data_IF_953375642559
#
_entry.id   IF_953375642559
#
_cell.length_a   1.000
_cell.length_b   1.000
_cell.length_c   1.000
_cell.angle_alpha   90.00
_cell.angle_beta   90.00
_cell.angle_gamma   90.00
#
_symmetry.space_group_name_H-M   'P 1'
#
loop_
_entity.id
_entity.type
_entity.pdbx_description
1 polymer ?
#
# COMPACT_ATOMS: atom_id res chain seq x y z
N UNK A 1 -2.05 -13.46 30.00
CA UNK A 1 -2.16 -13.93 28.90
C UNK A 1 -2.83 -14.61 28.16
N UNK A 2 -3.46 -15.54 29.27
CA UNK A 2 -4.54 -16.76 28.36
C UNK A 2 -6.43 -16.21 28.06
N UNK A 3 -6.74 -15.20 28.50
CA UNK A 3 -8.11 -14.91 28.53
C UNK A 3 -8.86 -14.74 27.40
N UNK A 4 -7.89 -14.02 26.46
CA UNK A 4 -8.60 -13.44 25.29
C UNK A 4 -8.77 -14.74 24.17
N UNK A 5 -8.00 -15.39 23.86
CA UNK A 5 -8.11 -16.69 22.88
C UNK A 5 -8.96 -17.85 23.18
N UNK A 6 -9.39 -18.14 24.74
CA UNK A 6 -10.52 -18.78 25.25
C UNK A 6 -11.64 -18.44 25.20
N UNK A 7 -11.99 -17.03 24.99
CA UNK A 7 -13.30 -16.44 25.03
C UNK A 7 -13.69 -16.39 23.79
N UNK A 8 -12.96 -16.38 22.58
CA UNK A 8 -13.43 -16.29 21.03
C UNK A 8 -13.16 -18.15 20.43
N UNK A 9 -12.32 -18.64 21.29
CA UNK A 9 -13.07 -20.41 20.85
C UNK A 9 -14.41 -20.57 21.44
N UNK A 10 -14.67 -20.50 22.66
CA UNK A 10 -15.91 -20.40 23.21
C UNK A 10 -17.17 -19.84 22.20
N UNK A 11 -16.89 -18.98 21.92
CA UNK A 11 -18.22 -18.07 20.98
C UNK A 11 -18.31 -19.00 19.72
N UNK A 12 -17.07 -19.48 18.85
CA UNK A 12 -17.13 -20.22 17.90
C UNK A 12 -17.61 -21.77 17.96
N UNK A 13 -17.26 -22.49 18.89
CA UNK A 13 -18.18 -23.53 19.03
C UNK A 13 -19.63 -23.21 19.57
N UNK A 14 -20.14 -22.21 20.20
CA UNK A 14 -21.64 -22.24 20.38
C UNK A 14 -22.17 -21.86 19.13
N UNK A 15 -21.48 -21.13 18.53
CA UNK A 15 -22.10 -20.42 17.09
C UNK A 15 -22.62 -21.83 16.27
N UNK A 16 -21.19 -22.71 16.32
CA UNK A 16 -21.46 -23.41 15.33
C UNK A 16 -22.63 -24.86 15.79
N UNK A 17 -22.82 -24.85 16.64
CA UNK A 17 -24.13 -25.53 17.59
C UNK A 17 -25.00 -25.53 17.52
N UNK A 18 -25.61 -23.88 17.15
CA UNK A 18 -26.59 -23.24 16.76
C UNK A 18 -27.21 -23.51 15.30
N UNK A 19 -25.85 -23.37 14.56
CA UNK A 19 -26.39 -22.99 12.82
C UNK A 19 -26.76 -24.77 12.59
N UNK A 20 -25.91 -25.83 13.15
CA UNK A 20 -26.19 -27.46 12.63
C UNK A 20 -27.90 -27.83 13.07
N UNK A 21 -28.30 -27.03 14.16
CA UNK A 21 -29.69 -27.55 13.86
C UNK A 21 -30.88 -26.89 13.16
N UNK A 22 -30.38 -25.74 12.20
CA UNK A 22 -31.35 -25.29 11.17
C UNK A 22 -31.47 -26.19 9.81
N UNK A 23 -32.24 -26.03 9.25
CA UNK A 23 -32.81 -27.19 7.87
C UNK A 23 -31.95 -26.49 7.05
N UNK A 24 -31.06 -27.25 6.75
CA UNK A 24 -29.95 -26.93 5.46
C UNK A 24 -30.23 -25.95 4.10
N UNK A 25 -31.80 -26.48 3.90
CA UNK A 25 -32.33 -25.83 2.67
C UNK A 25 -32.86 -24.59 2.25
N UNK A 26 -32.72 -23.72 3.57
CA UNK A 26 -33.40 -22.11 3.74
C UNK A 26 -32.17 -21.44 3.24
N UNK A 27 -32.05 -20.17 2.39
CA UNK A 27 -31.26 -19.53 1.78
C UNK A 27 -30.42 -18.63 2.97
N UNK A 28 -31.29 -18.47 3.75
CA UNK A 28 -30.38 -17.54 5.25
C UNK A 28 -29.58 -18.47 6.23
N UNK A 29 -29.58 -19.72 5.92
CA UNK A 29 -28.46 -20.84 6.29
C UNK A 29 -27.34 -20.70 5.74
N UNK A 30 -27.56 -20.41 4.38
CA UNK A 30 -26.11 -20.40 3.76
C UNK A 30 -26.13 -19.11 3.35
N UNK A 31 -26.53 -18.36 3.68
CA UNK A 31 -26.03 -17.26 3.96
C UNK A 31 -25.09 -16.98 5.53
N UNK A 32 -25.55 -17.36 6.55
CA UNK A 32 -25.26 -17.72 7.95
C UNK A 32 -24.02 -18.39 8.03
N UNK A 33 -24.03 -19.44 7.45
CA UNK A 33 -22.72 -20.23 6.81
C UNK A 33 -21.66 -19.54 6.53
N UNK A 34 -22.27 -18.74 5.08
CA UNK A 34 -21.07 -17.90 4.41
C UNK A 34 -20.67 -16.65 4.99
N UNK A 35 -21.17 -16.55 6.16
CA UNK A 35 -20.87 -15.35 7.20
C UNK A 35 -20.18 -15.96 8.58
N UNK A 36 -20.41 -17.34 8.75
CA UNK A 36 -19.58 -17.65 9.64
C UNK A 36 -18.02 -18.35 9.49
N UNK A 37 -18.15 -18.86 8.02
CA UNK A 37 -16.84 -18.86 7.51
C UNK A 37 -15.96 -17.68 7.39
N UNK A 38 -16.65 -16.44 6.71
CA UNK A 38 -15.97 -15.53 6.36
C UNK A 38 -15.28 -14.71 7.90
N UNK A 39 -16.32 -14.85 9.41
CA UNK A 39 -15.48 -13.98 10.17
C UNK A 39 -14.74 -15.27 11.23
N UNK A 40 -14.63 -16.60 10.93
CA UNK A 40 -13.39 -17.63 10.86
C UNK A 40 -12.22 -17.40 9.56
N UNK A 41 -12.22 -16.74 8.50
CA UNK A 41 -11.41 -16.24 7.69
C UNK A 41 -10.62 -15.09 8.24
N UNK A 42 -11.53 -14.28 8.80
CA UNK A 42 -11.32 -13.05 9.31
C UNK A 42 -10.14 -12.87 10.51
N UNK A 43 -11.01 -14.00 11.71
CA UNK A 43 -10.02 -14.29 12.50
C UNK A 43 -8.69 -14.96 12.39
N UNK A 44 -8.51 -15.66 11.08
CA UNK A 44 -7.06 -16.43 10.91
C UNK A 44 -6.38 -15.25 9.76
N UNK A 45 -6.81 -14.53 9.33
CA UNK A 45 -6.00 -13.73 8.96
C UNK A 45 -5.25 -12.39 9.94
N UNK A 46 -5.87 -12.08 11.38
CA UNK A 46 -5.62 -11.29 12.43
C UNK A 46 -4.70 -11.77 13.39
N UNK A 47 -3.92 -13.74 12.78
CA UNK A 47 -3.17 -14.46 14.06
C UNK A 47 -2.24 -13.59 14.19
N UNK A 48 -1.54 -13.24 15.39
CA UNK A 48 -0.21 -12.43 15.66
C UNK A 48 0.51 -12.91 15.88
N UNK A 49 0.97 -14.31 15.46
CA UNK A 49 2.32 -14.87 15.29
C UNK A 49 3.41 -14.05 14.63
N UNK A 50 2.68 -13.31 13.65
CA UNK A 50 3.36 -13.49 12.47
C UNK A 50 3.58 -11.45 11.80
N UNK A 51 3.85 -11.07 13.21
CA UNK A 51 4.21 -9.64 12.55
C UNK A 51 4.99 -8.90 11.51
N UNK A 52 5.70 -9.77 11.07
CA UNK A 52 6.74 -9.38 9.85
C UNK A 52 6.25 -10.14 8.86
N UNK A 53 5.06 -10.70 8.67
CA UNK A 53 4.43 -11.26 7.68
C UNK A 53 4.17 -10.00 6.34
N UNK A 54 4.64 -10.53 5.07
CA UNK A 54 4.39 -9.97 4.25
C UNK A 54 3.05 -9.21 3.63
N UNK A 55 1.86 -9.64 4.46
CA UNK A 55 0.71 -9.31 3.87
C UNK A 55 0.61 -7.96 4.99
N UNK A 56 1.08 -8.10 6.33
CA UNK A 56 1.06 -7.06 6.66
C UNK A 56 2.20 -6.07 6.52
N UNK A 57 3.21 -6.23 6.15
CA UNK A 57 3.81 -4.80 5.21
C UNK A 57 3.37 -4.28 4.57
N UNK A 58 2.67 -4.72 3.81
CA UNK A 58 1.75 -4.34 2.62
C UNK A 58 0.83 -3.60 2.62
N UNK A 59 0.21 -3.76 3.72
CA UNK A 59 -0.58 -3.02 4.16
C UNK A 59 -0.44 -1.99 4.82
N UNK A 60 0.51 -1.93 5.71
CA UNK A 60 0.86 -0.57 6.44
C UNK A 60 1.69 0.00 5.33
N UNK A 61 2.53 -0.27 4.43
CA UNK A 61 2.87 0.12 3.56
C UNK A 61 2.08 1.41 2.70
N UNK A 62 1.30 0.16 2.28
CA UNK A 62 -0.14 0.64 1.37
C UNK A 62 -0.68 2.18 2.22
N UNK A 63 -1.17 2.24 3.37
CA UNK A 63 -1.59 2.98 4.54
C UNK A 63 -0.63 4.53 4.35
N UNK A 64 0.86 4.07 4.32
CA UNK A 64 1.54 4.92 4.36
C UNK A 64 1.57 5.82 3.04
N UNK A 65 1.82 5.06 1.58
CA UNK A 65 1.39 5.35 0.57
C UNK A 65 0.35 6.58 0.40
N UNK A 66 -1.17 6.12 0.75
CA UNK A 66 -2.18 6.81 0.52
C UNK A 66 -2.39 8.23 1.14
N UNK A 67 -1.80 7.83 2.88
CA UNK A 67 -1.83 9.10 3.82
C UNK A 67 -1.04 10.25 3.14
N UNK A 68 0.03 9.52 2.45
CA UNK A 68 1.13 10.48 2.08
C UNK A 68 0.50 11.33 1.04
N UNK A 69 0.03 10.56 -0.12
CA UNK A 69 -0.72 11.42 -1.16
C UNK A 69 -1.99 12.01 -1.04
N UNK A 70 -2.40 11.49 -0.06
CA UNK A 70 -3.89 12.89 0.09
C UNK A 70 -3.26 13.88 0.92
N UNK A 71 -2.46 13.68 2.11
CA UNK A 71 -1.71 15.13 2.92
C UNK A 71 -1.09 15.53 1.68
N UNK A 72 -0.60 15.44 0.96
CA UNK A 72 -0.08 16.70 -0.15
C UNK A 72 -0.93 17.04 -1.46
N UNK A 73 -2.08 16.58 -1.92
CA UNK A 73 -3.31 16.93 -2.65
C UNK A 73 -3.88 17.93 -1.44
N UNK A 74 -4.34 17.39 -0.52
CA UNK A 74 -4.56 18.68 0.77
C UNK A 74 -3.62 20.46 0.38
N UNK A 75 -2.59 19.73 0.45
CA UNK A 75 -1.28 20.97 0.73
C UNK A 75 -1.38 21.92 -0.32
N UNK A 76 -1.63 21.03 -1.28
CA UNK A 76 -0.70 21.94 -2.49
C UNK A 76 -1.74 23.34 -2.76
N UNK A 77 -2.85 23.18 -2.82
CA UNK A 77 -3.28 24.13 -2.79
C UNK A 77 -3.23 25.37 -2.32
N UNK A 78 -3.44 25.63 -0.59
CA UNK A 78 -3.16 26.19 0.07
C UNK A 78 -1.38 26.93 0.29
N UNK A 79 -0.45 26.14 -0.11
CA UNK A 79 0.79 26.10 -0.31
C UNK A 79 1.01 27.13 -1.43
N UNK A 80 0.61 26.89 -2.47
CA UNK A 80 0.79 27.27 -3.93
C UNK A 80 0.26 28.55 -3.97
N UNK A 81 -0.65 28.55 -3.37
CA UNK A 81 -1.88 30.11 -3.02
C UNK A 81 -0.26 31.17 -2.49
N UNK A 82 -0.07 30.41 -1.43
CA UNK A 82 0.75 31.10 -0.23
C UNK A 82 1.78 32.12 -0.77
N UNK A 83 2.40 30.58 -1.60
CA UNK A 83 4.38 30.77 -1.65
C UNK A 83 4.36 30.91 -3.42
N UNK A 84 3.14 31.09 -4.40
CA UNK A 84 3.70 31.11 -5.95
C UNK A 84 2.81 32.90 -5.79
N UNK A 85 1.54 32.50 -5.12
CA UNK A 85 0.07 33.85 -5.35
C UNK A 85 -0.43 32.81 -6.53
N UNK A 86 -0.53 31.44 -6.74
CA UNK A 86 -1.68 30.76 -7.57
C UNK A 86 -3.01 31.12 -7.11
N UNK A 87 -3.95 31.22 -8.35
CA UNK A 87 -4.78 31.15 -8.53
C UNK A 87 -5.69 29.96 -9.04
N UNK A 88 -6.91 29.58 -8.81
CA UNK A 88 -7.60 28.15 -8.82
C UNK A 88 -7.45 27.59 -10.50
N UNK A 89 -7.33 28.28 -11.22
CA UNK A 89 -7.23 28.28 -12.78
C UNK A 89 -5.37 27.19 -12.82
N UNK A 90 -4.26 27.60 -12.02
CA UNK A 90 -3.16 26.73 -12.22
C UNK A 90 -3.13 26.23 -11.24
N UNK A 91 -3.82 25.83 -9.85
CA UNK A 91 -4.06 24.74 -9.39
C UNK A 91 -4.88 23.52 -9.74
N UNK A 92 -5.95 23.78 -10.67
CA UNK A 92 -6.33 23.47 -11.65
C UNK A 92 -5.72 22.31 -12.96
N UNK A 93 -4.85 23.54 -13.40
CA UNK A 93 -3.86 22.45 -14.44
C UNK A 93 -3.29 21.57 -14.15
N UNK A 94 -2.53 21.92 -12.62
CA UNK A 94 -1.39 20.97 -12.18
C UNK A 94 -2.37 19.51 -11.60
N UNK A 95 -3.62 19.71 -11.33
CA UNK A 95 -4.74 18.57 -10.75
C UNK A 95 -4.71 17.76 -12.28
N UNK A 96 -4.97 18.48 -13.23
CA UNK A 96 -5.50 18.09 -14.87
C UNK A 96 -4.17 17.41 -15.46
N UNK A 97 -2.86 17.89 -15.48
CA UNK A 97 -1.58 17.29 -15.64
C UNK A 97 -1.77 15.86 -14.78
N UNK A 98 -1.78 15.72 -13.77
CA UNK A 98 -1.52 14.64 -12.54
C UNK A 98 -2.07 13.66 -13.03
N UNK A 99 -3.85 13.81 -13.19
CA UNK A 99 -4.24 12.75 -13.68
C UNK A 99 -4.01 12.21 -15.33
N UNK A 100 -3.36 12.71 -16.22
CA UNK A 100 -3.15 12.68 -17.56
C UNK A 100 -1.81 11.38 -17.10
N UNK A 101 -1.08 12.19 -16.24
CA UNK A 101 0.45 11.40 -15.65
C UNK A 101 0.12 10.44 -15.23
N UNK A 102 -1.14 9.80 -14.00
CA UNK A 102 -1.24 8.63 -13.96
C UNK A 102 -1.75 7.67 -14.86
N UNK A 103 -2.32 8.12 -15.46
CA UNK A 103 -2.90 7.43 -16.51
C UNK A 103 -1.86 6.68 -17.74
N UNK A 104 -1.01 7.94 -17.71
CA UNK A 104 0.05 7.09 -18.59
C UNK A 104 0.95 6.29 -18.05
N UNK A 105 1.35 6.77 -16.82
CA UNK A 105 1.92 5.46 -15.67
C UNK A 105 1.00 4.20 -15.80
N UNK A 106 0.09 4.15 -15.93
CA UNK A 106 -1.02 2.77 -15.93
C UNK A 106 -0.85 1.82 -16.96
N UNK A 107 -0.47 3.16 -18.23
CA UNK A 107 -0.79 2.33 -19.29
C UNK A 107 0.69 1.31 -19.55
N UNK A 108 1.81 2.31 -19.22
CA UNK A 108 3.10 1.95 -18.99
C UNK A 108 3.43 0.51 -18.29
N UNK A 109 2.76 1.05 -16.82
CA UNK A 109 2.88 -0.23 -16.03
C UNK A 109 2.55 -1.70 -16.70
N UNK A 110 1.52 -1.87 -17.48
CA UNK A 110 0.61 -2.67 -18.46
C UNK A 110 1.90 -3.34 -18.73
N UNK A 111 2.72 -3.04 -19.54
CA UNK A 111 3.77 -3.34 -20.27
C UNK A 111 5.20 -3.85 -19.41
N UNK A 112 5.10 -2.87 -18.27
CA UNK A 112 6.23 -3.35 -17.64
C UNK A 112 6.16 -4.31 -16.35
N UNK A 113 4.99 -4.41 -15.90
CA UNK A 113 4.95 -6.02 -14.82
C UNK A 113 4.71 -6.97 -15.77
N UNK A 114 4.94 -7.16 -17.11
CA UNK A 114 5.03 -7.98 -17.96
C UNK A 114 6.67 -8.81 -18.16
N UNK A 115 7.81 -8.16 -17.81
CA UNK A 115 8.98 -7.88 -17.86
C UNK A 115 9.63 -7.86 -16.62
N UNK A 116 8.91 -7.11 -15.63
CA UNK A 116 9.61 -7.21 -14.19
C UNK A 116 8.51 -7.43 -13.03
N UNK A 117 9.60 -8.08 -12.01
CA UNK A 117 8.62 -8.57 -10.71
C UNK A 117 7.89 -7.62 -10.40
N UNK A 118 7.31 -7.57 -9.37
CA UNK A 118 5.94 -6.84 -8.91
C UNK A 118 6.55 -5.86 -7.92
N UNK A 119 7.82 -7.00 -6.95
CA UNK A 119 8.34 -6.55 -5.72
C UNK A 119 9.40 -5.75 -5.83
N UNK A 120 9.82 -5.93 -7.12
CA UNK A 120 11.35 -5.10 -7.84
C UNK A 120 10.38 -3.37 -8.01
N UNK A 121 8.93 -3.50 -9.33
CA UNK A 121 8.91 -2.13 -8.97
C UNK A 121 8.40 -1.73 -7.73
N UNK A 122 8.02 -2.62 -6.75
CA UNK A 122 7.37 -1.69 -5.83
C UNK A 122 8.33 -1.20 -4.63
N UNK A 123 9.56 -1.41 -4.94
CA UNK A 123 10.86 -0.84 -4.14
C UNK A 123 11.35 0.27 -4.91
N UNK A 124 10.96 0.31 -6.42
CA UNK A 124 11.16 1.01 -7.20
C UNK A 124 10.42 2.44 -6.63
N UNK A 125 9.31 1.84 -6.92
CA UNK A 125 8.14 3.36 -6.55
C UNK A 125 8.56 4.04 -5.19
N UNK A 126 8.59 2.88 -3.86
CA UNK A 126 8.92 4.01 -2.56
C UNK A 126 10.07 4.51 -2.53
N UNK A 127 11.52 4.05 -3.69
CA UNK A 127 12.23 4.77 -3.79
C UNK A 127 12.05 6.16 -4.37
N UNK A 128 11.40 6.01 -5.35
CA UNK A 128 10.94 7.31 -5.90
C UNK A 128 10.29 8.44 -5.35
N UNK A 129 9.21 8.11 -3.97
CA UNK A 129 8.43 8.52 -3.21
C UNK A 129 9.36 9.15 -2.70
N UNK A 130 10.28 8.12 -1.88
CA UNK A 130 11.54 9.03 -0.76
C UNK A 130 12.12 9.65 -1.47
N UNK A 131 12.53 9.69 -2.99
CA UNK A 131 13.22 11.16 -3.36
C UNK A 131 12.61 11.82 -3.78
N UNK A 132 11.45 11.84 -4.19
CA UNK A 132 10.22 13.13 -3.80
C UNK A 132 10.39 13.56 -3.10
N UNK A 133 9.89 13.13 -1.50
CA UNK A 133 9.94 13.78 -0.31
C UNK A 133 11.21 14.64 -0.20
N UNK A 134 12.06 13.75 -0.33
CA UNK A 134 13.62 14.45 0.02
C UNK A 134 13.80 15.53 -0.53
N UNK A 135 13.10 16.12 -1.81
CA UNK A 135 12.63 17.25 -2.83
C UNK A 135 12.13 18.21 -1.83
N UNK A 136 10.93 17.48 -1.55
CA UNK A 136 10.33 18.42 -1.41
C UNK A 136 10.90 19.32 0.29
N UNK A 137 11.33 17.97 1.28
CA UNK A 137 11.64 18.55 2.54
C UNK A 137 13.19 19.84 2.40
N UNK A 138 13.79 19.32 1.48
CA UNK A 138 15.41 20.26 1.13
C UNK A 138 14.74 21.63 0.47
N UNK A 139 13.92 21.87 -0.41
CA UNK A 139 13.49 23.09 -1.07
C UNK A 139 12.31 23.62 0.04
N UNK A 140 11.51 23.05 0.71
CA UNK A 140 10.46 24.08 1.11
C UNK A 140 11.02 25.26 1.66
N UNK A 141 11.95 24.92 2.60
CA UNK A 141 12.81 26.06 3.53
C UNK A 141 13.35 26.73 2.93
N UNK A 142 13.46 26.77 1.89
CA UNK A 142 14.46 27.90 1.22
C UNK A 142 13.10 28.86 -0.03
N UNK A 143 12.25 28.11 0.08
CA UNK A 143 11.40 28.79 -1.01
C UNK A 143 10.61 30.25 -0.13
N UNK A 144 10.99 31.62 -0.69
CA UNK A 144 11.04 32.87 -0.39
C UNK A 144 9.59 33.16 -1.02
N UNK A 145 8.47 33.32 -0.01
CA UNK A 145 7.02 33.82 -0.79
C UNK A 145 6.86 35.06 -1.94
N UNK A 146 6.47 34.44 -2.85
CA UNK A 146 6.44 35.58 -3.88
C UNK A 146 7.58 35.24 -5.15
N UNK A 147 8.78 34.03 -4.82
CA UNK A 147 9.84 34.61 -5.41
C UNK A 147 9.42 32.66 -6.44
N UNK A 148 9.17 32.77 -7.60
CA UNK A 148 8.92 31.69 -8.59
C UNK A 148 10.25 31.02 -9.12
N UNK A 149 11.66 31.20 -8.40
CA UNK A 149 12.87 30.39 -8.74
C UNK A 149 12.71 28.93 -8.53
N UNK A 150 12.04 28.68 -7.58
CA UNK A 150 12.29 27.42 -7.10
C UNK A 150 10.20 26.58 -7.47
N UNK A 151 9.84 27.28 -8.28
CA UNK A 151 8.69 26.55 -9.16
C UNK A 151 9.12 25.09 -9.71
N UNK A 152 10.10 25.62 -10.47
CA UNK A 152 10.23 24.50 -11.40
C UNK A 152 10.64 22.44 -10.92
N UNK A 153 11.17 22.85 -9.53
CA UNK A 153 11.89 22.12 -8.74
C UNK A 153 10.70 21.49 -8.02
N UNK A 154 9.62 22.28 -7.45
CA UNK A 154 7.96 22.22 -7.07
C UNK A 154 7.49 21.40 -7.66
N UNK A 155 7.55 21.40 -9.01
CA UNK A 155 6.45 20.78 -9.82
C UNK A 155 7.31 19.49 -10.43
N UNK A 156 8.86 19.87 -10.53
CA UNK A 156 9.38 18.03 -10.21
C UNK A 156 9.20 17.28 -9.27
N UNK A 157 9.25 18.12 -7.78
CA UNK A 157 8.67 17.16 -6.53
C UNK A 157 7.14 16.67 -7.02
N UNK A 158 6.07 17.47 -7.18
CA UNK A 158 4.85 16.50 -7.30
C UNK A 158 4.76 16.00 -8.48
N UNK A 159 5.12 16.30 -9.40
CA UNK A 159 5.00 15.20 -10.66
C UNK A 159 6.08 13.78 -9.78
N UNK A 160 7.45 13.95 -9.76
CA UNK A 160 7.96 12.72 -9.45
C UNK A 160 6.96 11.98 -8.17
N UNK A 161 6.33 12.48 -7.10
CA UNK A 161 5.03 12.02 -6.09
C UNK A 161 4.28 10.96 -6.34
N UNK A 162 3.36 11.90 -7.72
CA UNK A 162 2.23 11.32 -8.22
C UNK A 162 2.67 10.00 -9.14
N UNK A 163 4.05 10.49 -9.83
CA UNK A 163 4.20 8.97 -10.72
C UNK A 163 4.46 7.53 -9.90
N UNK A 164 5.46 7.95 -9.04
CA UNK A 164 5.45 6.64 -7.80
C UNK A 164 4.14 6.36 -7.18
N UNK A 165 2.91 6.95 -7.08
CA UNK A 165 2.11 6.08 -6.65
C UNK A 165 0.97 5.19 -7.25
N UNK A 166 0.74 5.39 -8.79
CA UNK A 166 0.61 4.26 -9.20
C UNK A 166 1.21 2.64 -9.40
N UNK A 167 2.52 2.78 -9.56
CA UNK A 167 3.50 2.13 -9.27
C UNK A 167 3.80 1.02 -7.91
N UNK A 168 3.00 2.01 -6.81
CA UNK A 168 3.18 1.44 -5.80
C UNK A 168 1.71 0.75 -5.35
N UNK A 169 0.65 1.48 -5.88
CA UNK A 169 -0.72 0.62 -5.69
C UNK A 169 -1.03 -0.34 -6.53
N UNK A 170 -0.75 -0.58 -7.92
CA UNK A 170 -0.67 -1.80 -8.02
C UNK A 170 0.28 -3.04 -7.88
N UNK A 171 1.30 -3.06 -7.92
CA UNK A 171 2.21 -4.08 -7.41
C UNK A 171 1.82 -4.38 -5.69
N UNK A 172 1.59 -3.74 -4.71
CA UNK A 172 0.84 -3.30 -3.25
C UNK A 172 -0.41 -4.56 -3.34
N UNK A 173 -1.06 -4.44 -4.26
CA UNK A 173 -2.54 -5.22 -4.72
C UNK A 173 -1.84 -6.66 -5.20
N UNK A 174 -0.87 -6.20 -6.53
CA UNK A 174 -0.79 -7.72 -6.73
C UNK A 174 -0.06 -8.80 -5.49
N UNK A 175 0.72 -8.22 -4.99
CA UNK A 175 1.64 -8.70 -4.17
C UNK A 175 0.71 -9.37 -2.79
N UNK A 176 0.13 -8.49 -2.71
CA UNK A 176 -0.48 -8.76 -1.07
C UNK A 176 -1.81 -10.07 -1.48
N UNK A 177 -2.37 -10.16 -3.34
CA UNK A 177 -3.20 -11.17 -3.40
C UNK A 177 -2.51 -12.61 -3.51
N UNK A 178 -1.02 -12.73 -3.99
CA UNK A 178 -0.57 -13.52 -3.93
C UNK A 178 -0.25 -14.47 -2.40
N UNK A 179 -0.02 -13.62 -1.30
CA UNK A 179 -0.15 -13.85 -0.41
C UNK A 179 -1.21 -14.41 0.53
N UNK A 180 -2.58 -14.09 -0.09
CA UNK A 180 -3.77 -14.89 0.73
C UNK A 180 -4.18 -15.86 -0.41
N UNK A 181 -4.85 -17.10 0.63
CA UNK A 181 -5.66 -17.89 -0.42
C UNK A 181 -6.80 -17.50 -0.87
N UNK A 182 -6.72 -18.37 -1.78
CA UNK A 182 -7.72 -17.74 -2.70
C UNK A 182 -9.59 -17.52 -1.52
N UNK A 183 -9.79 -18.67 -1.19
CA UNK A 183 -11.31 -18.69 -0.32
C UNK A 183 -11.31 -17.39 0.88
N UNK A 184 -10.04 -16.55 1.00
CA UNK A 184 -9.89 -15.63 2.20
C UNK A 184 -9.49 -14.40 0.99
N UNK A 185 -9.49 -14.27 -0.14
CA UNK A 185 -8.72 -13.62 -0.96
C UNK A 185 -9.89 -12.21 -0.97
N UNK A 186 -10.99 -12.43 -1.10
CA UNK A 186 -12.04 -11.03 -1.17
C UNK A 186 -12.08 -10.69 0.53
N UNK A 187 -11.99 -11.11 1.59
CA UNK A 187 -11.85 -10.88 3.11
C UNK A 187 -10.44 -9.43 2.83
N UNK A 188 -9.35 -10.28 2.46
CA UNK A 188 -7.99 -9.14 2.22
C UNK A 188 -7.84 -8.28 1.67
N UNK A 189 -8.45 -8.48 0.34
CA UNK A 189 -8.58 -6.86 -0.53
C UNK A 189 -9.54 -5.98 0.06
N UNK A 190 -11.22 -6.77 0.82
CA UNK A 190 -11.56 -5.60 1.78
C UNK A 190 -11.02 -5.34 2.75
N UNK A 191 -9.92 -5.70 3.35
CA UNK A 191 -9.25 -5.17 4.83
C UNK A 191 -8.55 -3.78 4.19
N UNK A 192 -7.37 -4.52 3.04
CA UNK A 192 -6.48 -3.89 1.98
C UNK A 192 -7.06 -2.38 2.24
N UNK A 193 -8.43 -2.52 1.03
CA UNK A 193 -9.34 -1.19 0.46
C UNK A 193 -9.76 -0.81 2.52
N UNK A 194 -10.25 -1.03 2.84
CA UNK A 194 -10.59 -0.36 4.32
C UNK A 194 -9.55 0.25 4.66
N UNK A 195 -7.71 -0.05 5.26
CA UNK A 195 -6.98 0.11 5.51
C UNK A 195 -6.33 1.47 4.52
N UNK A 196 -6.35 1.42 3.60
CA UNK A 196 -6.31 2.59 2.05
C UNK A 196 -6.96 3.61 2.52
N UNK A 197 -8.51 3.38 2.97
CA UNK A 197 -9.61 4.25 2.96
C UNK A 197 -9.62 5.49 4.15
N UNK A 198 -8.98 4.87 5.17
CA UNK A 198 -8.72 5.07 6.60
C UNK A 198 -7.15 6.16 6.46
N UNK A 199 -6.71 5.75 5.58
CA UNK A 199 -5.27 6.50 5.12
C UNK A 199 -5.47 7.76 4.62
N UNK A 200 -6.60 7.98 3.47
CA UNK A 200 -7.57 8.73 2.72
C UNK A 200 -7.95 9.89 3.33
N UNK A 201 -8.89 9.58 4.37
CA UNK A 201 -9.33 10.57 5.65
C UNK A 201 -8.27 10.96 6.88
N UNK A 202 -7.18 10.45 7.01
CA UNK A 202 -6.49 10.53 8.17
C UNK A 202 -4.93 11.71 7.38
N UNK A 203 -4.88 11.46 5.85
CA UNK A 203 -3.98 12.16 5.16
C UNK A 203 -4.69 13.69 5.50
N UNK A 204 -5.49 14.26 4.70
CA UNK A 204 -6.06 15.00 4.84
C UNK A 204 -6.28 16.25 5.97
N UNK A 205 -6.70 15.08 7.22
CA UNK A 205 -6.79 15.81 8.60
C UNK A 205 -5.46 16.08 8.96
N UNK A 206 -4.19 15.23 8.91
CA UNK A 206 -2.59 15.33 9.24
C UNK A 206 -2.48 16.74 8.54
N UNK A 207 -2.74 16.85 7.54
CA UNK A 207 -2.39 17.95 6.82
C UNK A 207 -2.63 19.02 6.70
N UNK A 208 -4.08 19.34 6.70
CA UNK A 208 -5.29 20.29 7.71
C UNK A 208 -4.38 21.27 8.87
N UNK A 209 -4.40 19.80 9.47
CA UNK A 209 -3.17 20.61 11.19
C UNK A 209 -2.34 21.13 11.10
N UNK A 210 -1.67 21.19 9.87
CA UNK A 210 0.01 21.34 9.96
C UNK A 210 0.41 22.31 8.85
N UNK A 211 -1.06 22.74 8.28
CA UNK A 211 -0.38 24.19 7.45
C UNK A 211 -0.15 25.05 7.83
N UNK A 212 0.11 25.38 8.77
CA UNK A 212 1.13 26.66 9.23
C UNK A 212 2.56 26.03 9.14
N UNK A 213 3.19 24.94 9.68
CA UNK A 213 4.41 24.08 9.96
C UNK A 213 4.25 22.90 9.04
N UNK A 214 4.23 23.75 7.27
CA UNK A 214 4.39 22.31 6.51
C UNK A 214 5.66 21.87 5.80
N UNK A 215 6.80 22.45 6.89
CA UNK A 215 8.10 21.97 6.82
C UNK A 215 8.16 20.68 8.03
N UNK A 216 7.21 20.83 8.86
CA UNK A 216 7.35 19.93 9.56
C UNK A 216 6.34 18.32 9.31
N UNK A 217 5.33 19.03 8.38
CA UNK A 217 4.25 17.86 7.93
C UNK A 217 5.09 17.25 6.64
N UNK A 218 5.89 17.68 5.90
CA UNK A 218 6.92 16.97 4.76
C UNK A 218 7.86 16.45 5.79
N UNK A 219 8.48 16.71 6.66
CA UNK A 219 9.54 16.09 6.88
C UNK A 219 9.17 15.08 7.72
N UNK A 220 7.81 14.73 8.56
CA UNK A 220 7.40 13.48 9.00
C UNK A 220 6.66 12.50 7.78
N UNK A 221 6.04 12.91 6.70
CA UNK A 221 5.82 12.29 5.07
C UNK A 221 6.79 11.61 5.02
N UNK A 222 8.67 12.48 4.76
CA UNK A 222 9.82 11.92 4.48
C UNK A 222 10.06 10.72 5.05
N UNK A 223 9.81 10.53 6.54
CA UNK A 223 10.75 9.78 7.37
C UNK A 223 9.26 8.64 7.41
N UNK A 224 8.26 8.70 7.42
CA UNK A 224 7.37 7.26 7.51
C UNK A 224 7.25 6.65 6.27
N UNK A 225 7.84 7.45 4.78
CA UNK A 225 7.97 6.88 3.66
C UNK A 225 9.26 6.38 3.39
N UNK A 226 10.57 7.00 4.46
CA UNK A 226 11.84 6.04 4.65
C UNK A 226 11.73 4.47 5.57
N UNK A 227 10.71 5.03 5.77
CA UNK A 227 10.08 3.75 7.00
C UNK A 227 9.62 3.09 6.71
N UNK A 228 8.33 3.49 5.43
CA UNK A 228 8.37 1.85 4.49
C UNK A 228 8.86 1.33 3.59
N UNK A 229 9.89 2.00 3.14
CA UNK A 229 10.73 1.83 2.35
C UNK A 229 11.84 0.61 2.80
N UNK A 230 12.27 1.19 3.91
CA UNK A 230 12.81 0.41 5.03
C UNK A 230 11.99 -1.20 5.34
N UNK A 231 10.56 -1.32 5.40
CA UNK A 231 10.38 -2.36 5.78
C UNK A 231 9.94 -2.99 4.56
N UNK A 232 9.97 -2.63 3.38
CA UNK A 232 10.07 -2.93 1.58
C UNK A 232 10.99 -3.86 1.61
N UNK A 233 12.59 -3.16 1.85
CA UNK A 233 13.71 -4.07 1.81
C UNK A 233 13.89 -5.21 2.86
N UNK A 234 13.37 -4.91 3.87
CA UNK A 234 13.15 -5.97 4.92
C UNK A 234 12.60 -7.11 4.48
N UNK A 235 11.95 -6.95 4.09
CA UNK A 235 10.36 -8.14 3.48
C UNK A 235 10.52 -8.84 1.76
N UNK A 236 11.80 -7.93 1.20
CA UNK A 236 12.19 -8.14 -0.46
C UNK A 236 12.61 -9.63 -0.77
N UNK A 237 12.87 -10.39 0.39
CA UNK A 237 13.75 -11.77 -0.02
C UNK A 237 12.45 -12.39 0.24
N UNK A 238 11.32 -12.45 1.17
CA UNK A 238 10.45 -13.29 1.46
C UNK A 238 9.73 -13.28 -0.16
N UNK A 239 8.88 -11.70 -0.82
CA UNK A 239 8.91 -12.10 -1.90
C UNK A 239 9.51 -13.11 -2.87
N UNK A 240 10.75 -12.77 -3.15
CA UNK A 240 11.64 -13.41 -3.74
C UNK A 240 11.66 -15.20 -3.90
N UNK A 241 11.04 -15.52 -2.66
CA UNK A 241 11.58 -17.17 -1.99
C UNK A 241 10.14 -17.99 -2.56
N UNK A 242 9.24 -17.05 -2.75
CA UNK A 242 7.94 -17.88 -3.16
C UNK A 242 7.85 -18.04 -4.49
N UNK A 243 7.96 -16.87 -5.65
CA UNK A 243 8.34 -17.42 -6.58
C UNK A 243 9.22 -18.33 -7.37
N UNK A 244 10.31 -18.57 -6.32
CA UNK A 244 11.21 -19.73 -6.83
C UNK A 244 10.78 -20.88 -6.80
N UNK A 245 9.50 -21.43 -5.00
CA UNK A 245 9.24 -22.66 -4.98
C UNK A 245 7.94 -22.96 -6.34
N UNK A 246 6.99 -21.56 -6.32
CA UNK A 246 6.08 -21.83 -7.57
C UNK A 246 7.34 -22.51 -9.47
N UNK A 247 7.77 -21.79 -9.14
CA UNK A 247 8.68 -22.08 -10.60
C UNK A 247 9.49 -23.83 -10.19
N UNK A 248 9.62 -24.10 -9.07
CA UNK A 248 10.48 -25.44 -9.33
C UNK A 248 9.11 -26.57 -8.58
N UNK A 249 8.01 -26.54 -8.64
CA UNK A 249 7.04 -27.22 -8.85
C UNK A 249 6.49 -27.40 -10.12
N UNK A 250 6.56 -26.95 -11.54
CA UNK A 250 6.29 -26.59 -12.64
C UNK A 250 7.03 -27.20 -13.47
N UNK A 251 8.48 -27.51 -13.13
CA UNK A 251 9.76 -28.08 -13.93
C UNK A 251 9.24 -29.42 -13.61
N UNK A 252 9.80 -30.03 -14.67
CA UNK A 252 9.50 -31.63 -14.62
C UNK A 252 10.85 -31.76 -14.13
N UNK A 253 10.88 -33.40 -13.25
CA UNK A 253 11.86 -33.86 -11.73
C UNK A 253 13.04 -34.16 -12.77
N UNK A 254 13.84 -34.26 -13.78
CA UNK A 254 14.43 -34.01 -14.57
C UNK A 254 15.67 -32.57 -14.16
N UNK A 255 14.83 -31.53 -13.83
CA UNK A 255 15.78 -30.31 -14.10
C UNK A 255 15.71 -29.88 -12.74
N UNK A 256 15.29 -30.67 -11.23
CA UNK A 256 15.94 -30.20 -9.78
C UNK A 256 16.79 -30.41 -9.61
N UNK A 257 17.81 -31.06 -9.72
CA UNK A 257 18.72 -31.59 -9.73
C UNK A 257 20.09 -30.69 -10.31
N UNK A 258 19.84 -29.87 -11.32
CA UNK A 258 20.77 -28.96 -11.73
C UNK A 258 21.07 -27.19 -11.30
N UNK A 259 19.79 -27.34 -10.10
CA UNK A 259 19.54 -25.95 -9.75
C UNK A 259 20.74 -25.71 -8.11
N UNK A 260 20.28 -27.31 -7.82
CA UNK A 260 20.95 -27.75 -6.39
C UNK A 260 22.39 -27.64 -6.59
N UNK A 261 23.15 -27.27 -8.03
CA UNK A 261 24.28 -27.88 -8.39
C UNK A 261 24.98 -26.17 -8.65
N UNK A 262 24.11 -25.33 -8.75
CA UNK A 262 24.73 -23.97 -8.99
C UNK A 262 24.70 -23.29 -7.87
N UNK A 263 23.96 -23.62 -6.63
CA UNK A 263 24.30 -22.58 -5.27
C UNK A 263 25.10 -22.99 -4.16
N UNK A 264 26.33 -24.32 -4.79
CA UNK A 264 27.78 -24.01 -4.11
C UNK A 264 28.96 -24.17 -5.56
N UNK A 265 28.86 -23.03 -5.74
CA UNK A 265 30.30 -22.48 -5.97
C UNK A 265 30.26 -21.30 -6.45
#
# INVERSE_FOLDING_TARGET
MGSSAAASVYIYEELEAEVNFLPLHLPMVELLNGGIIRLMGLASFFNVDSRLEPGWILLITAFIAYFNQTALETTITPFTNIQFGWNELQVSIVFAIAGIEITLVYIMLHFITKKIRDEAILLFGYSLLSIACCIGVIILPFSEIGSKKYLPIFLVFIGLDIFALPLIAVTTTSLFTQQTNNDQQGIGQGIQRFVINVATVIGPLFAGSLLTAIWLMISFMFIIVLFATFLIIIVYPSFSSLNNDELSTLLPVENKNNIKTKNFN
#
